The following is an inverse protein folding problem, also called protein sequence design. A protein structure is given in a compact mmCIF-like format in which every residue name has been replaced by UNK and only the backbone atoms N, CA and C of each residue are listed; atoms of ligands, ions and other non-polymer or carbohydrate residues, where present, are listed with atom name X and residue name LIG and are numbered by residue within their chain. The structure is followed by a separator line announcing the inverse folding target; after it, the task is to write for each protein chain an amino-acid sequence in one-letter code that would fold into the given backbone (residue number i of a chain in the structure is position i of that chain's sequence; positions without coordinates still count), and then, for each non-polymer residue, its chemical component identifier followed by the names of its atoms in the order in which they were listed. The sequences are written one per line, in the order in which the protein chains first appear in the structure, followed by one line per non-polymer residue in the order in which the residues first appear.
data_IF_221839165560
#
_entry.id   IF_221839165560
#
_cell.length_a   1.000
_cell.length_b   1.000
_cell.length_c   1.000
_cell.angle_alpha   90.00
_cell.angle_beta   90.00
_cell.angle_gamma   90.00
#
_symmetry.space_group_name_H-M   'P 1'
#
loop_
_entity.id
_entity.type
_entity.pdbx_description
1 polymer ?
#
# COMPACT_ATOMS: atom_id res chain seq x y z
N UNK A 1 8.47 5.65 -24.59
CA UNK A 1 6.96 6.26 -23.86
C UNK A 1 6.18 5.66 -24.23
N UNK A 2 5.66 5.07 -22.77
CA UNK A 2 4.59 4.58 -22.75
C UNK A 2 3.31 5.54 -22.69
N UNK A 3 2.75 5.64 -23.39
CA UNK A 3 1.49 6.26 -24.25
C UNK A 3 0.32 6.69 -23.11
N UNK A 4 0.41 6.08 -21.91
CA UNK A 4 -0.28 6.17 -21.14
C UNK A 4 -0.56 7.07 -19.29
N UNK A 5 0.77 7.42 -19.58
CA UNK A 5 1.10 8.98 -18.39
C UNK A 5 1.64 10.29 -19.71
N UNK A 6 0.60 11.17 -19.18
CA UNK A 6 0.98 12.50 -19.70
C UNK A 6 1.84 13.57 -18.73
N UNK A 7 3.01 13.62 -18.92
CA UNK A 7 3.62 14.32 -17.42
C UNK A 7 4.16 15.66 -18.31
N UNK A 8 3.44 16.38 -19.71
CA UNK A 8 3.64 17.48 -19.75
C UNK A 8 3.34 18.98 -18.80
N UNK A 9 2.32 18.92 -18.64
CA UNK A 9 1.98 20.17 -17.73
C UNK A 9 2.09 19.33 -15.71
N UNK A 10 2.07 18.63 -15.59
CA UNK A 10 2.71 18.19 -14.00
C UNK A 10 2.75 16.33 -13.87
N UNK A 11 2.36 15.79 -12.48
CA UNK A 11 2.47 14.89 -12.79
C UNK A 11 1.47 14.71 -11.55
N UNK A 12 0.35 13.58 -11.43
CA UNK A 12 -0.64 13.13 -10.81
C UNK A 12 -0.14 12.56 -9.73
N UNK A 13 -0.83 13.15 -8.43
CA UNK A 13 -0.17 12.87 -7.10
C UNK A 13 -0.53 11.24 -6.87
N UNK A 14 -2.01 10.55 -6.99
CA UNK A 14 -2.33 9.45 -7.67
C UNK A 14 -2.45 9.24 -8.84
N UNK A 15 -1.28 7.93 -9.45
CA UNK A 15 -1.68 7.73 -11.07
C UNK A 15 -3.33 7.03 -11.28
N UNK A 16 -4.30 6.84 -9.85
CA UNK A 16 -5.45 6.63 -10.38
C UNK A 16 -5.64 4.90 -9.53
N UNK A 17 -4.88 5.14 -9.12
CA UNK A 17 -4.94 3.74 -7.52
C UNK A 17 -6.33 4.22 -6.70
N UNK A 18 -6.78 5.37 -6.26
CA UNK A 18 -7.69 5.40 -4.99
C UNK A 18 -8.88 5.00 -5.85
N UNK A 19 -9.29 5.14 -6.97
CA UNK A 19 -10.32 4.41 -7.32
C UNK A 19 -10.83 3.25 -7.53
N UNK A 20 -9.68 2.05 -7.32
CA UNK A 20 -10.06 0.60 -7.29
C UNK A 20 -9.28 -0.02 -5.67
N UNK A 21 -9.31 1.16 -4.91
CA UNK A 21 -8.99 0.71 -3.57
C UNK A 21 -10.21 0.81 -2.84
N UNK A 22 -10.31 -0.44 -1.88
CA UNK A 22 -11.09 -0.53 -1.11
C UNK A 22 -10.51 -0.13 0.56
N UNK A 23 -11.25 0.95 1.39
CA UNK A 23 -10.86 1.30 2.81
C UNK A 23 -10.86 0.11 3.58
N UNK A 24 -9.30 0.06 3.91
CA UNK A 24 -9.47 -1.05 4.95
C UNK A 24 -10.00 -0.82 6.46
N UNK A 25 -9.58 -0.17 6.59
CA UNK A 25 -10.73 0.03 8.54
C UNK A 25 -12.14 -0.01 8.10
N UNK A 26 -12.91 0.46 7.33
CA UNK A 26 -14.23 -0.01 7.39
C UNK A 26 -14.68 -1.12 7.09
N UNK A 27 -13.99 -1.64 5.95
CA UNK A 27 -14.20 -3.18 5.69
C UNK A 27 -13.88 -4.31 6.84
N UNK A 28 -12.27 -4.05 7.79
CA UNK A 28 -12.58 -4.78 8.74
C UNK A 28 -13.75 -4.63 9.80
N UNK A 29 -14.28 -3.54 10.41
CA UNK A 29 -14.82 -3.16 11.21
C UNK A 29 -16.16 -3.71 10.76
N UNK A 30 -16.65 -3.58 9.75
CA UNK A 30 -17.66 -4.22 9.11
C UNK A 30 -17.42 -5.75 9.22
N UNK A 31 -16.64 -6.77 8.52
CA UNK A 31 -16.20 -7.66 9.08
C UNK A 31 -16.66 -8.42 10.54
N UNK A 32 -16.31 -7.56 11.44
CA UNK A 32 -16.16 -7.93 12.88
C UNK A 32 -17.70 -7.32 14.00
N UNK A 33 -18.11 -6.72 13.17
CA UNK A 33 -19.40 -6.37 13.42
C UNK A 33 -20.85 -7.46 12.99
N UNK A 34 -20.21 -7.83 11.59
CA UNK A 34 -21.14 -9.11 11.41
C UNK A 34 -20.71 -10.30 12.12
N UNK A 35 -19.46 -10.53 12.46
CA UNK A 35 -19.26 -11.72 13.51
C UNK A 35 -19.44 -11.45 15.10
N UNK A 36 -19.69 -10.24 15.49
CA UNK A 36 -20.27 -10.13 16.75
C UNK A 36 -21.52 -10.16 17.28
N UNK A 37 -22.24 -10.74 15.75
CA UNK A 37 -23.96 -9.98 15.95
C UNK A 37 -24.25 -11.91 15.92
N UNK A 38 -23.64 -12.78 15.79
CA UNK A 38 -23.30 -13.72 15.90
C UNK A 38 -23.40 -14.53 17.49
N UNK A 39 -24.13 -15.04 18.03
CA UNK A 39 -24.19 -15.72 19.60
C UNK A 39 -23.61 -16.84 19.78
N UNK A 40 -23.99 -17.17 18.72
CA UNK A 40 -23.31 -19.10 18.64
C UNK A 40 -22.00 -19.33 18.16
N UNK A 41 -20.80 -19.82 18.69
CA UNK A 41 -19.32 -19.90 18.07
C UNK A 41 -19.16 -20.47 17.20
N UNK A 42 -19.99 -21.76 16.77
CA UNK A 42 -19.96 -22.64 15.59
C UNK A 42 -20.16 -21.55 14.51
N UNK A 43 -21.62 -20.86 14.81
CA UNK A 43 -22.06 -19.80 13.38
C UNK A 43 -20.79 -18.88 13.41
N UNK A 44 -19.92 -18.61 14.06
CA UNK A 44 -18.92 -17.50 14.35
C UNK A 44 -18.05 -18.38 13.14
N UNK A 45 -17.34 -19.14 13.87
CA UNK A 45 -16.84 -19.49 12.21
C UNK A 45 -17.18 -20.17 11.46
N UNK A 46 -17.89 -20.55 11.06
CA UNK A 46 -18.33 -20.75 9.73
C UNK A 46 -18.83 -19.39 9.03
N UNK A 47 -18.78 -18.34 9.10
CA UNK A 47 -18.90 -16.50 9.19
C UNK A 47 -17.47 -16.55 8.62
N UNK A 48 -16.69 -16.64 9.69
CA UNK A 48 -15.39 -15.98 9.22
C UNK A 48 -14.93 -17.04 8.54
N UNK A 49 -14.96 -18.05 8.21
CA UNK A 49 -14.77 -19.23 7.19
C UNK A 49 -14.90 -18.83 5.63
N UNK A 50 -16.37 -18.09 5.17
CA UNK A 50 -16.91 -17.71 4.47
C UNK A 50 -16.05 -16.03 3.77
N UNK A 51 -15.27 -15.75 5.40
CA UNK A 51 -14.71 -14.05 5.46
C UNK A 51 -13.06 -14.28 4.98
N UNK A 52 -12.55 -15.35 5.65
CA UNK A 52 -11.28 -15.16 5.32
C UNK A 52 -10.36 -15.41 3.79
N UNK A 53 -11.22 -15.48 3.16
CA UNK A 53 -10.66 -15.42 1.56
C UNK A 53 -10.50 -13.48 1.03
N UNK A 54 -11.77 -13.19 1.59
CA UNK A 54 -12.49 -11.75 1.37
C UNK A 54 -11.07 -10.84 2.41
N UNK A 55 -10.91 -11.17 3.45
CA UNK A 55 -9.78 -10.40 4.53
C UNK A 55 -8.10 -11.02 3.66
N UNK A 56 -8.86 -11.92 3.29
CA UNK A 56 -6.57 -12.40 2.42
C UNK A 56 -6.36 -11.58 1.73
N UNK A 57 -7.90 -11.05 0.56
CA UNK A 57 -7.29 -10.13 -0.66
C UNK A 57 -7.27 -9.07 0.27
N UNK A 58 -8.23 -8.49 0.70
CA UNK A 58 -8.31 -6.79 0.90
C UNK A 58 -6.70 -6.94 2.00
N UNK A 59 -6.34 -7.53 2.64
CA UNK A 59 -4.72 -7.34 2.96
C UNK A 59 -3.68 -7.18 1.77
N UNK A 60 -3.43 -8.06 1.06
CA UNK A 60 -2.63 -8.43 0.10
C UNK A 60 -2.85 -7.08 -0.98
N UNK A 61 -4.11 -6.79 -1.19
CA UNK A 61 -4.36 -5.43 -2.00
C UNK A 61 -3.92 -4.55 -1.46
N UNK A 62 -4.31 -4.22 -0.36
CA UNK A 62 -4.15 -2.66 0.30
C UNK A 62 -2.17 -2.66 0.53
N UNK A 63 -2.06 -3.86 1.01
CA UNK A 63 -0.35 -4.03 0.95
C UNK A 63 0.67 -3.43 -0.28
N UNK A 64 -0.06 -4.01 -1.19
CA UNK A 64 0.23 -3.76 -2.73
C UNK A 64 0.07 -2.25 -3.05
N UNK A 65 -1.31 -1.27 -2.79
CA UNK A 65 -1.42 -0.65 -2.78
C UNK A 65 -0.11 0.66 -2.53
N UNK A 66 0.26 0.07 -1.01
CA UNK A 66 1.25 0.34 -0.34
C UNK A 66 2.27 0.85 -1.09
N UNK A 67 2.99 -0.56 -1.92
CA UNK A 67 4.22 -0.91 -2.39
C UNK A 67 4.05 0.36 -3.72
N UNK A 68 2.97 0.26 -4.39
CA UNK A 68 2.78 0.83 -5.63
C UNK A 68 2.65 2.32 -5.24
N UNK A 69 2.30 2.90 -4.36
CA UNK A 69 2.91 4.68 -3.70
C UNK A 69 4.06 4.73 -3.93
N UNK A 70 4.91 3.60 -3.66
CA UNK A 70 6.36 3.82 -3.44
C UNK A 70 6.99 3.69 -4.66
N UNK A 71 6.54 2.99 -5.45
CA UNK A 71 6.81 2.43 -6.95
C UNK A 71 6.53 3.50 -8.00
N UNK A 72 4.92 4.40 -7.54
CA UNK A 72 5.21 5.60 -8.08
C UNK A 72 5.94 6.73 -7.85
N UNK A 73 6.13 6.94 -6.92
CA UNK A 73 7.18 7.67 -6.22
C UNK A 73 8.37 7.71 -7.07
N UNK A 74 9.39 6.40 -6.92
CA UNK A 74 10.16 5.94 -7.63
C UNK A 74 10.50 6.28 -8.91
N UNK A 75 9.48 5.94 -9.96
CA UNK A 75 9.32 6.82 -11.17
C UNK A 75 8.92 8.33 -11.22
N UNK A 76 8.52 9.02 -10.66
CA UNK A 76 8.34 10.47 -10.49
C UNK A 76 9.41 11.55 -9.86
N UNK A 77 10.46 11.03 -8.91
CA UNK A 77 11.19 11.73 -8.44
C UNK A 77 11.97 12.82 -8.56
N UNK A 78 12.56 12.09 -10.23
CA UNK A 78 13.23 12.69 -10.89
C UNK A 78 12.75 13.82 -11.51
N UNK A 79 11.51 14.12 -11.92
CA UNK A 79 10.78 14.96 -12.61
C UNK A 79 10.48 16.34 -12.19
N UNK A 80 11.25 17.47 -13.10
CA UNK A 80 10.74 18.66 -12.40
C UNK A 80 9.96 19.38 -13.29
N UNK A 81 9.01 19.01 -12.44
CA UNK A 81 6.98 19.10 -12.73
C UNK A 81 6.25 19.26 -11.35
N UNK A 82 5.21 20.19 -11.15
CA UNK A 82 4.24 20.02 -9.79
C UNK A 82 3.34 18.73 -10.24
N UNK A 83 3.27 18.32 -8.68
CA UNK A 83 2.27 17.76 -8.52
C UNK A 83 1.35 17.81 -8.70
N UNK A 84 0.08 17.16 -9.63
CA UNK A 84 -1.40 18.13 -9.32
C UNK A 84 -2.08 17.33 -8.38
N UNK A 85 -3.25 17.34 -8.04
CA UNK A 85 -4.22 16.76 -7.30
C UNK A 85 -3.53 16.48 -6.08
N UNK A 86 -2.70 16.80 -5.12
CA UNK A 86 -2.12 16.38 -4.12
C UNK A 86 -3.25 16.49 -2.85
N UNK A 87 -4.49 15.88 -2.46
CA UNK A 87 -5.43 15.77 -1.52
C UNK A 87 -4.98 15.88 -0.13
N UNK A 88 -3.48 15.77 0.25
CA UNK A 88 -3.23 16.11 1.32
C UNK A 88 -2.46 17.74 1.49
N UNK A 89 -2.58 18.27 0.50
CA UNK A 89 -1.90 19.68 0.48
C UNK A 89 -2.11 20.86 0.55
N UNK A 90 -1.26 21.28 2.45
CA UNK A 90 -2.03 22.79 3.07
C UNK A 90 -2.64 21.76 4.25
N UNK A 91 -2.66 20.51 4.45
CA UNK A 91 -3.09 20.38 5.77
C UNK A 91 -1.97 20.27 6.87
N UNK A 92 -2.46 20.18 7.96
CA UNK A 92 -1.63 20.14 9.40
C UNK A 92 -0.64 19.03 9.02
N UNK A 93 0.59 18.74 9.60
CA UNK A 93 1.46 17.84 9.69
C UNK A 93 0.91 17.23 10.86
N UNK A 94 0.47 16.10 11.39
CA UNK A 94 0.85 15.55 12.90
C UNK A 94 1.12 14.07 12.44
N UNK A 95 2.39 13.50 12.86
CA UNK A 95 3.15 12.44 12.93
C UNK A 95 1.96 10.72 12.81
N UNK A 96 1.10 10.93 14.06
CA UNK A 96 0.88 10.18 14.94
C UNK A 96 -0.41 9.43 13.66
N UNK A 97 -1.43 10.69 13.51
CA UNK A 97 -2.32 10.42 12.50
C UNK A 97 -1.95 9.42 10.60
N UNK A 98 -1.04 10.95 10.61
CA UNK A 98 -0.63 10.14 9.04
C UNK A 98 0.16 8.96 9.10
N UNK A 99 0.67 7.92 10.27
CA UNK A 99 1.03 6.89 10.18
C UNK A 99 0.21 5.91 10.92
N UNK A 100 -1.01 6.63 11.31
CA UNK A 100 -2.05 5.79 11.87
C UNK A 100 -2.80 4.59 11.10
N UNK A 101 -2.80 4.93 9.84
CA UNK A 101 -3.64 3.27 9.44
C UNK A 101 -2.82 2.30 9.24
N UNK A 102 -1.46 2.70 8.59
CA UNK A 102 -0.04 1.66 8.47
C UNK A 102 -0.19 0.77 9.77
N UNK A 103 -0.15 2.10 11.11
CA UNK A 103 -0.36 1.08 12.24
C UNK A 103 -1.07 -0.02 12.61
N UNK A 104 -2.31 0.71 12.36
CA UNK A 104 -3.67 -0.10 12.21
C UNK A 104 -3.75 -1.42 11.74
N UNK A 105 -3.12 -1.13 10.15
CA UNK A 105 -3.03 -2.66 9.45
C UNK A 105 -2.31 -3.85 10.33
N UNK A 106 -0.71 -3.06 10.56
CA UNK A 106 0.33 -3.72 11.46
C UNK A 106 -0.38 -4.80 12.05
N UNK A 107 -0.88 -3.83 13.26
CA UNK A 107 -1.78 -4.22 14.29
C UNK A 107 -2.89 -5.55 14.21
N UNK A 108 -3.42 -4.95 12.87
CA UNK A 108 -4.59 -6.10 12.29
C UNK A 108 -3.81 -7.50 12.06
N UNK A 109 -2.80 -7.80 11.58
CA UNK A 109 -2.02 -8.43 10.89
C UNK A 109 -1.53 -9.75 11.72
N UNK A 110 -1.18 -8.88 13.37
CA UNK A 110 -1.19 -9.85 14.18
C UNK A 110 -2.19 -9.87 15.17
N UNK A 111 -3.40 -9.51 15.41
CA UNK A 111 -4.71 -10.19 15.46
C UNK A 111 -5.03 -10.89 14.06
N UNK A 112 -5.18 -10.94 12.83
CA UNK A 112 -5.59 -12.00 11.83
C UNK A 112 -4.64 -13.77 12.18
N UNK A 113 -4.08 -13.67 12.63
CA UNK A 113 -2.72 -14.70 13.14
C UNK A 113 -3.59 -15.91 14.27
N UNK A 114 -3.71 -14.33 14.82
CA UNK A 114 -4.82 -14.99 16.37
C UNK A 114 -6.11 -15.38 16.09
N UNK A 115 -7.24 -15.01 15.10
CA UNK A 115 -8.38 -15.28 15.10
C UNK A 115 -8.30 -16.54 13.67
N UNK A 116 -7.42 -16.33 12.56
CA UNK A 116 -6.96 -17.47 11.99
C UNK A 116 -7.09 -18.79 12.78
N UNK A 117 -6.07 -18.75 13.78
CA UNK A 117 -6.34 -19.87 14.88
C UNK A 117 -7.77 -20.12 15.63
N UNK A 118 -7.70 -19.41 15.63
CA UNK A 118 -9.20 -19.03 16.70
C UNK A 118 -10.32 -19.90 15.95
N UNK A 119 -10.46 -19.35 14.70
CA UNK A 119 -12.06 -19.70 14.01
C UNK A 119 -11.65 -20.96 13.27
N UNK A 120 -10.38 -21.19 12.56
CA UNK A 120 -10.42 -22.07 11.62
C UNK A 120 -9.27 -23.08 11.98
N UNK A 121 -8.89 -23.00 13.10
CA UNK A 121 -7.85 -24.00 14.25
C UNK A 121 -6.55 -24.10 13.08
N UNK A 122 -6.27 -23.23 12.24
CA UNK A 122 -4.83 -23.18 11.67
C UNK A 122 -3.95 -22.57 12.13
N UNK A 123 -2.41 -22.73 11.65
CA UNK A 123 -1.62 -22.04 12.10
C UNK A 123 -1.51 -20.88 10.75
N UNK A 124 -1.20 -19.77 10.86
CA UNK A 124 -0.78 -18.37 9.42
C UNK A 124 0.36 -17.78 9.53
N UNK A 125 1.04 -17.81 8.57
CA UNK A 125 2.11 -16.79 8.94
C UNK A 125 2.84 -15.68 8.49
N UNK A 126 2.19 -14.49 8.80
CA UNK A 126 2.67 -13.23 8.10
C UNK A 126 3.55 -13.54 7.41
N UNK A 127 3.19 -13.06 5.83
CA UNK A 127 4.87 -12.71 4.97
C UNK A 127 5.32 -11.94 5.12
N UNK A 128 6.46 -12.28 5.45
CA UNK A 128 8.05 -11.45 5.66
C UNK A 128 8.00 -10.20 4.77
N UNK A 129 7.75 -10.49 3.62
CA UNK A 129 7.46 -9.10 2.79
C UNK A 129 6.21 -8.44 2.56
N UNK A 130 5.22 -8.90 3.34
CA UNK A 130 4.57 -7.39 3.51
C UNK A 130 4.85 -6.55 4.62
N UNK A 131 5.75 -7.29 5.88
CA UNK A 131 5.73 -6.57 7.08
C UNK A 131 7.01 -5.63 6.62
N UNK A 132 8.03 -6.01 5.59
CA UNK A 132 8.61 -4.96 4.60
C UNK A 132 8.00 -3.64 4.27
N UNK A 133 7.01 -3.98 3.56
CA UNK A 133 6.42 -3.01 2.86
C UNK A 133 5.71 -1.96 3.78
N UNK A 134 5.27 -2.55 4.99
CA UNK A 134 4.64 -1.29 5.79
C UNK A 134 5.52 -0.78 6.42
N UNK A 135 6.58 -1.50 6.79
CA UNK A 135 7.80 -0.54 7.47
C UNK A 135 8.51 0.34 6.21
N UNK A 136 8.32 0.11 5.21
CA UNK A 136 9.16 1.14 4.31
C UNK A 136 7.78 1.95 3.97
N UNK A 137 6.54 2.11 3.88
CA UNK A 137 5.95 2.81 3.19
C UNK A 137 5.54 3.57 4.87
N UNK A 138 5.66 3.47 6.22
CA UNK A 138 5.47 4.04 7.17
C UNK A 138 6.77 5.04 7.41
N UNK A 139 7.94 4.83 7.22
CA UNK A 139 8.75 5.51 6.87
C UNK A 139 9.00 6.67 5.80
N UNK A 140 8.43 6.45 4.47
CA UNK A 140 8.16 6.89 3.31
C UNK A 140 6.98 8.18 3.55
N UNK A 141 5.74 7.89 4.50
CA UNK A 141 4.77 8.92 5.00
C UNK A 141 5.89 9.69 6.12
N UNK A 142 6.55 9.68 6.87
CA UNK A 142 7.29 10.36 7.76
C UNK A 142 8.52 10.91 6.65
N UNK A 143 9.29 11.02 5.94
CA UNK A 143 10.22 11.69 5.04
C UNK A 143 9.51 12.14 4.44
N UNK A 144 8.29 12.25 4.03
CA UNK A 144 7.66 13.33 3.00
C UNK A 144 6.50 14.19 3.69
N UNK A 145 6.37 14.16 5.15
CA UNK A 145 5.71 14.71 6.48
C UNK A 145 3.68 14.47 5.73
N UNK A 146 3.64 13.19 5.20
CA UNK A 146 2.34 13.00 4.99
C UNK A 146 2.08 13.44 3.22
N UNK A 147 2.84 14.15 2.68
CA UNK A 147 2.73 14.64 1.75
C UNK A 147 2.13 16.22 1.52
N UNK A 148 2.09 16.94 3.14
CA UNK A 148 1.49 18.31 3.40
C UNK A 148 1.82 19.20 2.48
N UNK A 149 3.11 18.86 2.27
CA UNK A 149 3.63 20.30 1.68
C UNK A 149 4.37 20.03 0.44
N UNK A 150 4.06 18.92 -0.07
CA UNK A 150 4.71 18.57 -1.34
C UNK A 150 3.75 19.22 -2.90
N UNK A 151 5.16 20.30 -3.73
CA UNK A 151 4.37 20.47 -4.11
C UNK A 151 4.87 20.22 -5.96
N UNK A 152 6.32 19.81 -5.96
CA UNK A 152 6.95 19.58 -6.71
C UNK A 152 7.44 17.79 -6.72
N UNK A 153 7.58 16.80 -7.79
CA UNK A 153 7.76 15.21 -8.17
C UNK A 153 9.51 15.27 -7.21
N UNK A 154 10.23 16.47 -7.51
CA UNK A 154 11.53 16.20 -7.37
C UNK A 154 11.65 16.37 -6.06
N UNK A 155 11.04 16.88 -5.21
CA UNK A 155 10.65 17.32 -3.41
C UNK A 155 10.53 16.16 -3.07
N UNK A 156 10.11 14.79 -3.62
CA UNK A 156 9.73 13.56 -2.78
C UNK A 156 11.12 13.11 -2.76
N UNK A 157 10.95 12.23 -1.18
CA UNK A 157 11.90 11.81 -0.57
C UNK A 157 11.82 10.64 -0.79
N UNK A 158 12.19 9.40 -1.69
CA UNK A 158 12.73 8.17 -1.39
C UNK A 158 13.43 7.15 -0.18
N UNK A 159 13.28 6.58 0.36
CA UNK A 159 13.67 5.72 1.71
C UNK A 159 14.97 5.37 1.17
N UNK A 160 15.87 5.50 1.77
CA UNK A 160 17.73 4.88 1.83
C UNK A 160 17.90 3.81 1.17
N UNK A 161 16.85 2.52 1.27
CA UNK A 161 16.92 1.38 0.80
C UNK A 161 16.41 1.48 -0.84
N UNK A 162 15.55 2.51 -1.17
CA UNK A 162 14.73 2.60 -2.63
C UNK A 162 15.29 2.80 -3.33
N UNK A 163 15.77 2.61 -4.64
CA UNK A 163 16.50 2.35 -5.90
C UNK A 163 16.25 3.41 -6.69
N UNK A 164 16.40 4.64 -6.70
CA UNK A 164 15.88 5.57 -8.14
C UNK A 164 15.85 4.82 -9.53
N UNK A 165 14.85 4.64 -10.25
CA UNK A 165 14.42 3.60 -11.32
C UNK A 165 14.84 4.74 -12.02
N UNK A 166 15.37 4.04 -13.57
CA UNK A 166 15.34 5.00 -15.15
C UNK A 166 15.49 3.85 -16.02
N UNK A 167 15.42 4.87 -17.34
CA UNK A 167 15.48 4.42 -18.70
C UNK A 167 14.28 3.18 -18.80
N UNK A 168 14.94 2.03 -19.34
CA UNK A 168 13.55 0.83 -19.41
C UNK A 168 13.47 0.10 -18.13
N UNK A 169 13.88 0.22 -16.90
CA UNK A 169 13.13 0.20 -15.82
C UNK A 169 12.31 0.93 -15.05
N UNK A 170 12.21 1.74 -15.38
CA UNK A 170 10.99 2.79 -15.22
C UNK A 170 10.18 2.57 -15.72
N UNK A 171 10.26 2.76 -17.56
CA UNK A 171 9.24 2.67 -18.73
C UNK A 171 8.44 1.15 -18.07
N UNK A 172 8.71 0.00 -17.22
CA UNK A 172 8.50 -1.16 -17.12
C UNK A 172 7.89 -0.86 -16.12
N UNK A 173 8.29 -0.40 -15.00
CA UNK A 173 7.16 0.06 -13.76
C UNK A 173 6.06 0.56 -14.14
N UNK A 174 6.33 1.97 -14.96
CA UNK A 174 5.13 2.60 -15.45
C UNK A 174 3.95 1.93 -16.25
N UNK A 175 4.21 1.02 -16.90
CA UNK A 175 3.99 0.33 -17.83
C UNK A 175 3.02 -0.88 -16.99
N UNK A 176 3.21 -1.24 -15.97
CA UNK A 176 2.67 -1.91 -14.70
C UNK A 176 1.68 -1.34 -13.87
N UNK A 177 2.19 -0.46 -13.64
CA UNK A 177 1.27 0.71 -12.88
C UNK A 177 -0.28 0.98 -13.48
N UNK A 178 0.30 1.39 -14.75
CA UNK A 178 -1.35 1.53 -15.69
C UNK A 178 -2.08 0.40 -15.73
N UNK A 179 -1.47 -0.99 -16.09
CA UNK A 179 -2.20 -1.54 -16.01
C UNK A 179 -3.05 -2.80 -14.69
N UNK A 180 -2.48 -2.32 -13.57
CA UNK A 180 -2.60 -2.25 -12.43
C UNK A 180 -3.94 -1.43 -12.14
N UNK A 181 -3.74 -0.25 -12.39
CA UNK A 181 -4.50 0.90 -12.32
C UNK A 181 -5.90 0.46 -12.99
N UNK A 182 -5.95 -0.50 -14.57
CA UNK A 182 -7.00 -0.79 -15.29
C UNK A 182 -7.73 -2.06 -14.23
N UNK A 183 -6.69 -3.33 -13.52
CA UNK A 183 -7.36 -4.51 -13.26
C UNK A 183 -7.57 -4.22 -11.59
N UNK A 184 -7.48 -3.07 -10.92
CA UNK A 184 -7.76 -2.73 -9.45
C UNK A 184 -6.51 -4.13 -9.24
N UNK A 185 -5.88 -4.86 -8.74
CA UNK A 185 -4.93 -5.82 -8.74
C UNK A 185 -3.83 -5.82 -8.25
N UNK A 186 -3.85 -4.84 -7.39
CA UNK A 186 -2.49 -4.10 -6.44
C UNK A 186 -1.34 -5.38 -6.20
N UNK A 187 -2.05 -6.55 -5.93
CA UNK A 187 -0.99 -7.74 -5.35
C UNK A 187 0.00 -8.02 -6.88
N UNK A 188 -0.14 -7.57 -7.52
CA UNK A 188 0.94 -7.28 -8.91
C UNK A 188 2.12 -6.94 -8.95
N UNK A 189 2.27 -5.56 -7.79
CA UNK A 189 3.41 -4.78 -7.11
C UNK A 189 4.48 -6.31 -7.16
N UNK A 190 3.81 -6.67 -6.46
CA UNK A 190 4.74 -7.67 -5.35
C UNK A 190 6.09 -8.01 -5.69
N UNK A 191 5.93 -8.73 -7.14
CA UNK A 191 6.97 -9.43 -7.90
C UNK A 191 8.02 -8.03 -8.59
N UNK A 192 7.44 -6.70 -8.24
CA UNK A 192 8.62 -5.62 -8.45
C UNK A 192 9.32 -5.73 -7.16
N UNK A 193 9.07 -5.68 -6.17
CA UNK A 193 10.00 -5.79 -4.86
C UNK A 193 11.49 -5.42 -4.94
N UNK A 194 11.75 -6.50 -5.74
CA UNK A 194 13.06 -7.04 -5.74
C UNK A 194 13.98 -5.39 -6.81
N UNK A 195 13.11 -4.71 -7.53
CA UNK A 195 13.57 -4.10 -8.25
C UNK A 195 13.25 -2.29 -7.62
N UNK A 196 12.75 -2.60 -6.40
CA UNK A 196 12.58 -1.76 -5.45
C UNK A 196 13.60 -1.45 -4.46
N UNK A 197 13.55 -2.50 -3.51
CA UNK A 197 14.37 -2.47 -2.45
C UNK A 197 15.42 -3.00 -2.77
N UNK A 198 16.63 -2.29 -2.35
CA UNK A 198 18.28 -3.10 -2.69
C UNK A 198 18.08 -4.38 -1.79
N UNK A 199 18.67 -4.94 -2.15
CA UNK A 199 19.16 -6.26 -1.47
C UNK A 199 20.10 -5.89 -0.41
N UNK A 200 20.05 -6.26 1.33
CA UNK A 200 21.16 -6.00 2.07
C UNK A 200 21.89 -6.41 1.41
N UNK A 201 23.56 -5.99 1.29
CA UNK A 201 24.45 -6.38 0.83
C UNK A 201 24.53 -7.84 1.78
N UNK A 202 24.82 -8.99 1.64
CA UNK A 202 25.37 -10.17 2.32
C UNK A 202 26.80 -9.37 2.73
N UNK A 203 26.69 -9.60 4.35
CA UNK A 203 28.04 -9.03 4.96
C UNK A 203 29.26 -10.30 4.45
#
# INVERSE_FOLDING_TARGET
MTEKFDFTEGVQFDPGFICNLNAFVPSIDYIYSDLNRLRNFNQKKLKFKMYYHKILNLIDNYIGFYLGCILWAACINDLDKPILNNLCFGADYEEKETIGEVQFVREYLAQFVKDVKYYLGQDYKINDLQIKILDEYEEFLKLNKGFTTLKNANDLVLNKGVKTLKGAEKDLILEKIANVVESGNFKEFYPLNENLFAQKAAV
#
